data_IF_224751776908
#
_entry.id   IF_224751776908
#
_cell.length_a   1.000
_cell.length_b   1.000
_cell.length_c   1.000
_cell.angle_alpha   90.00
_cell.angle_beta   90.00
_cell.angle_gamma   90.00
#
_symmetry.space_group_name_H-M   'P 1'
#
loop_
_entity.id
_entity.type
_entity.pdbx_description
1 polymer ?
#
# COMPACT_ATOMS: atom_id res chain seq x y z
N UNK A 1 -1.56 25.14 8.58
CA UNK A 1 -3.66 24.60 9.20
C UNK A 1 -2.89 23.17 9.37
N UNK A 2 -3.49 22.97 10.78
CA UNK A 2 -3.59 21.93 11.78
C UNK A 2 -4.70 20.99 11.30
N UNK A 3 -4.96 19.61 10.98
CA UNK A 3 -5.76 18.44 11.10
C UNK A 3 -4.77 17.43 11.89
N UNK A 4 -5.87 16.66 12.46
CA UNK A 4 -5.87 14.82 12.56
C UNK A 4 -6.54 14.09 11.82
N UNK A 5 -5.92 13.31 11.23
CA UNK A 5 -6.87 12.09 10.23
C UNK A 5 -6.22 10.33 11.17
N UNK A 6 -7.46 10.17 11.16
CA UNK A 6 -7.51 8.82 11.72
C UNK A 6 -7.90 7.74 10.69
N UNK A 7 -7.17 6.69 10.37
CA UNK A 7 -7.33 5.53 9.75
C UNK A 7 -8.73 5.47 9.86
N UNK A 8 -9.69 4.66 9.05
CA UNK A 8 -10.81 4.43 8.96
C UNK A 8 -11.03 2.84 9.81
N UNK A 9 -10.23 2.38 9.87
CA UNK A 9 -9.92 1.23 11.06
C UNK A 9 -9.28 1.60 12.23
N UNK A 10 -8.95 2.84 13.01
CA UNK A 10 -8.65 3.46 13.64
C UNK A 10 -7.14 3.35 14.25
N UNK A 11 -6.42 2.39 13.70
CA UNK A 11 -4.81 1.96 13.86
C UNK A 11 -3.82 2.82 13.74
N UNK A 12 -3.65 4.12 12.57
CA UNK A 12 -3.12 4.81 12.94
C UNK A 12 -3.81 6.43 13.28
N UNK A 13 -2.82 6.89 13.69
CA UNK A 13 -3.59 8.62 13.81
C UNK A 13 -1.88 9.68 13.29
N UNK A 14 -2.44 10.17 12.40
CA UNK A 14 -1.21 11.00 11.71
C UNK A 14 -2.16 12.42 11.84
N UNK A 15 -0.92 13.35 12.31
CA UNK A 15 -1.28 15.22 11.87
C UNK A 15 -0.43 15.85 10.76
N UNK A 16 -1.13 16.77 10.17
CA UNK A 16 -0.69 16.87 9.10
C UNK A 16 -0.91 18.68 9.89
N UNK A 17 -0.12 19.61 9.32
CA UNK A 17 -0.02 21.46 9.49
C UNK A 17 0.71 21.29 7.80
N UNK A 18 -0.10 22.37 7.31
CA UNK A 18 -0.07 22.81 5.82
C UNK A 18 -0.70 24.08 5.86
N UNK A 19 0.58 25.08 4.60
CA UNK A 19 0.03 26.03 4.54
C UNK A 19 -1.37 26.69 3.74
N UNK A 20 -1.58 25.59 2.67
CA UNK A 20 -2.63 25.70 2.44
C UNK A 20 -3.98 24.39 1.82
N UNK A 21 -4.68 24.81 1.66
CA UNK A 21 -5.63 23.02 1.13
C UNK A 21 -5.01 22.60 0.22
N UNK A 22 -4.24 23.09 -0.66
CA UNK A 22 -3.58 22.39 -1.93
C UNK A 22 -2.27 21.23 -1.32
N UNK A 23 -1.95 21.60 -0.30
CA UNK A 23 -0.65 21.41 0.28
C UNK A 23 -1.36 20.10 1.20
N UNK A 24 -1.94 20.54 1.91
CA UNK A 24 -2.79 19.44 3.20
C UNK A 24 -3.53 18.37 2.15
N UNK A 25 -4.45 18.45 1.17
CA UNK A 25 -5.08 17.92 0.22
C UNK A 25 -3.89 16.45 -0.53
N UNK A 26 -2.38 17.05 -0.71
CA UNK A 26 -1.39 16.44 -1.40
C UNK A 26 -0.97 15.53 -0.73
N UNK A 27 -0.56 15.53 1.17
CA UNK A 27 -0.32 15.13 1.99
C UNK A 27 -1.05 13.87 2.65
N UNK A 28 -2.23 14.26 2.66
CA UNK A 28 -3.77 14.02 3.39
C UNK A 28 -3.89 12.25 2.00
N UNK A 29 -3.57 12.81 0.87
CA UNK A 29 -3.80 11.40 -0.44
C UNK A 29 -2.62 10.81 -0.61
N UNK A 30 -1.45 11.10 0.04
CA UNK A 30 0.04 10.13 0.07
C UNK A 30 -0.20 9.41 0.91
N UNK A 31 -0.71 9.92 2.41
CA UNK A 31 -1.21 9.29 3.09
C UNK A 31 -2.01 7.81 3.12
N UNK A 32 -3.41 8.28 2.89
CA UNK A 32 -4.27 7.17 2.30
C UNK A 32 -3.81 6.14 0.93
N UNK A 33 -3.15 6.55 0.39
CA UNK A 33 -2.76 5.60 -0.61
C UNK A 33 -1.92 4.92 0.00
N UNK A 34 -0.94 5.09 1.26
CA UNK A 34 -0.33 4.25 1.72
C UNK A 34 -1.02 3.59 2.82
N UNK A 35 -1.92 3.82 3.77
CA UNK A 35 -2.13 3.82 5.32
C UNK A 35 -3.43 3.30 5.30
N UNK A 36 -4.36 3.54 4.09
CA UNK A 36 -5.83 3.18 4.35
C UNK A 36 -6.20 1.88 3.65
N UNK A 37 -5.41 1.37 2.81
CA UNK A 37 -5.26 -0.09 2.65
C UNK A 37 -5.89 -1.44 3.50
N UNK A 38 -7.02 -1.24 4.02
CA UNK A 38 -7.22 -1.74 5.61
C UNK A 38 -7.97 -2.94 4.88
N UNK A 39 -8.19 -3.24 3.48
CA UNK A 39 -9.00 -5.07 3.24
C UNK A 39 -8.01 -5.37 2.22
N UNK A 40 -7.84 -7.11 2.32
CA UNK A 40 -7.38 -7.38 1.37
C UNK A 40 -7.66 -7.94 0.00
N UNK A 41 -7.21 -7.37 -1.11
CA UNK A 41 -8.06 -7.48 -2.18
C UNK A 41 -8.41 -9.07 -2.43
N UNK A 42 -7.59 -9.70 -2.29
CA UNK A 42 -7.51 -11.30 -2.62
C UNK A 42 -8.78 -12.24 -1.66
N UNK A 43 -9.00 -11.91 -0.24
CA UNK A 43 -9.85 -12.75 0.43
C UNK A 43 -10.85 -11.55 1.30
N UNK A 44 -10.90 -10.77 1.01
CA UNK A 44 -11.78 -9.30 1.93
C UNK A 44 -10.95 -9.64 3.39
N UNK A 45 -10.02 -9.77 3.97
CA UNK A 45 -9.74 -10.07 5.46
C UNK A 45 -9.12 -8.58 5.86
N UNK A 46 -9.37 -8.50 6.77
CA UNK A 46 -8.57 -7.11 7.33
C UNK A 46 -7.47 -7.18 8.05
N UNK A 47 -6.75 -8.67 8.34
CA UNK A 47 -5.49 -8.78 9.64
C UNK A 47 -4.34 -8.56 8.59
N UNK A 48 -4.06 -6.98 8.25
CA UNK A 48 -3.01 -6.98 7.28
C UNK A 48 -2.16 -6.18 7.78
N UNK A 49 -0.92 -6.61 7.83
CA UNK A 49 0.34 -5.93 8.08
C UNK A 49 1.68 -5.65 6.92
N UNK A 50 1.99 -4.38 7.75
CA UNK A 50 3.61 -3.70 6.67
C UNK A 50 4.36 -4.63 6.46
N UNK A 51 5.23 -4.86 5.89
CA UNK A 51 6.27 -5.80 5.83
C UNK A 51 7.45 -4.53 5.04
N UNK A 52 8.32 -4.98 5.03
CA UNK A 52 9.82 -4.07 4.34
C UNK A 52 10.81 -5.75 4.33
N UNK A 53 10.81 -6.32 2.83
CA UNK A 53 12.25 -6.71 2.40
C UNK A 53 13.55 -6.25 1.86
N UNK A 54 14.69 -6.83 2.37
CA UNK A 54 15.65 -6.47 1.71
C UNK A 54 16.20 -7.44 1.04
N UNK A 55 16.58 -6.94 -0.62
CA UNK A 55 17.20 -7.91 -1.51
C UNK A 55 18.02 -7.30 -2.07
N UNK A 56 19.56 -7.66 -2.01
CA UNK A 56 20.34 -6.85 -2.46
C UNK A 56 20.48 -5.25 -2.24
N UNK A 57 20.54 -5.03 -1.25
CA UNK A 57 20.16 -3.50 -0.19
C UNK A 57 19.31 -2.90 -0.84
N UNK A 58 18.16 -3.75 -2.04
CA UNK A 58 17.34 -2.94 -2.38
C UNK A 58 16.09 -3.31 -1.34
N UNK A 59 15.19 -2.35 -0.51
CA UNK A 59 13.77 -2.25 -0.40
C UNK A 59 12.79 -2.76 -0.87
N UNK A 60 12.02 -3.50 -0.89
CA UNK A 60 10.73 -3.85 -1.40
C UNK A 60 9.82 -3.62 -0.03
N UNK A 61 8.54 -2.66 -0.34
CA UNK A 61 7.54 -2.08 0.62
C UNK A 61 6.44 -2.99 -0.06
N UNK A 62 5.94 -3.76 1.01
CA UNK A 62 4.31 -4.69 1.21
C UNK A 62 3.71 -4.40 1.72
N UNK A 63 2.27 -4.82 1.41
CA UNK A 63 1.22 -5.06 2.22
C UNK A 63 1.35 -6.61 2.98
N UNK A 64 0.91 -7.11 3.57
CA UNK A 64 0.83 -8.90 3.91
C UNK A 64 -0.46 -8.85 4.66
N UNK A 65 -1.49 -9.73 3.81
CA UNK A 65 -2.55 -10.46 5.09
C UNK A 65 -1.71 -11.58 5.35
N UNK A 66 -2.26 -11.57 6.42
CA UNK A 66 -1.82 -12.64 7.53
C UNK A 66 -3.28 -13.85 7.11
N UNK A 67 -4.50 -13.76 6.75
CA UNK A 67 -5.18 -14.45 6.79
C UNK A 67 -4.94 -15.60 5.41
N UNK A 68 -4.67 -15.20 4.64
CA UNK A 68 -4.13 -15.83 3.17
C UNK A 68 -3.68 -15.68 2.28
N UNK A 69 -2.23 -15.14 3.32
CA UNK A 69 -0.83 -15.10 2.80
C UNK A 69 -0.50 -14.28 1.94
N UNK A 70 -1.55 -13.52 1.05
CA UNK A 70 -1.40 -13.11 -0.62
C UNK A 70 -0.49 -11.57 0.22
N UNK A 71 -0.33 -11.23 -0.81
CA UNK A 71 0.66 -9.29 -0.75
C UNK A 71 0.23 -8.35 -2.09
N UNK A 72 0.15 -7.04 -1.20
CA UNK A 72 -0.08 -6.14 -2.37
C UNK A 72 1.55 -5.42 -1.77
N UNK A 73 2.50 -5.27 -3.26
CA UNK A 73 3.67 -4.81 -3.50
C UNK A 73 3.44 -3.00 -4.07
N UNK A 74 4.43 -2.55 -3.38
CA UNK A 74 4.38 -1.12 -3.21
C UNK A 74 5.71 -1.07 -4.19
N UNK A 75 5.33 0.14 -5.23
CA UNK A 75 6.02 0.96 -6.00
C UNK A 75 6.93 2.15 -5.05
N UNK A 76 7.89 2.90 -5.09
CA UNK A 76 8.60 3.97 -4.65
C UNK A 76 8.36 4.96 -6.10
N UNK A 77 8.61 6.30 -5.95
CA UNK A 77 8.30 7.30 -6.59
C UNK A 77 9.49 7.64 -6.91
N UNK A 78 9.97 8.00 -8.08
CA UNK A 78 11.36 8.15 -8.21
C UNK A 78 12.33 9.22 -7.62
N UNK A 79 11.12 10.39 -7.18
CA UNK A 79 11.65 11.48 -6.49
C UNK A 79 10.60 11.57 -4.75
N UNK A 80 11.26 12.13 -4.10
CA UNK A 80 10.61 12.49 -2.86
C UNK A 80 9.63 11.52 -1.75
N UNK A 81 10.17 10.19 -2.22
CA UNK A 81 10.06 9.22 -1.28
C UNK A 81 8.98 8.56 -1.00
N UNK A 82 7.40 9.24 -1.75
CA UNK A 82 6.74 8.11 -1.62
C UNK A 82 6.29 6.78 -2.41
N UNK A 83 5.26 5.96 -1.26
CA UNK A 83 4.88 4.93 -2.20
C UNK A 83 3.93 4.86 -2.72
N UNK A 84 3.40 4.17 -3.86
CA UNK A 84 2.21 3.65 -4.70
C UNK A 84 2.08 2.29 -4.27
N UNK A 85 0.41 1.57 -4.70
CA UNK A 85 0.37 0.08 -4.49
C UNK A 85 0.76 -0.28 -6.00
N UNK A 86 1.39 -0.95 -6.12
CA UNK A 86 0.67 -1.77 -7.75
C UNK A 86 -0.09 -2.39 -8.32
N UNK A 87 -1.18 -1.55 -8.81
CA UNK A 87 -2.65 -2.17 -9.29
C UNK A 87 -2.74 -2.56 -11.24
N UNK A 88 -1.26 -2.22 -11.49
CA UNK A 88 -1.16 -2.50 -12.86
C UNK A 88 -0.27 -3.43 -13.19
N UNK A 89 -0.05 -3.94 -14.16
CA UNK A 89 1.26 -4.67 -15.20
C UNK A 89 1.90 -4.03 -15.24
N UNK A 90 3.07 -4.16 -16.24
CA UNK A 90 4.37 -3.19 -16.85
C UNK A 90 3.47 -3.01 -18.38
N UNK A 91 2.53 -3.62 -18.96
CA UNK A 91 1.81 -2.98 -20.33
C UNK A 91 0.47 -1.78 -19.22
N UNK A 92 0.32 -1.45 -18.77
CA UNK A 92 -0.49 -0.81 -17.87
C UNK A 92 -1.88 -1.07 -17.88
N UNK A 93 -2.24 -2.27 -18.27
CA UNK A 93 -2.97 -3.66 -17.29
C UNK A 93 -3.66 -3.37 -15.76
N UNK A 94 -4.54 -3.74 -15.56
CA UNK A 94 -5.37 -3.72 -14.50
C UNK A 94 -4.79 -5.07 -13.75
N UNK A 95 -4.40 -5.06 -12.78
CA UNK A 95 -4.21 -6.46 -11.83
C UNK A 95 -5.25 -7.12 -11.42
N UNK A 96 -5.72 -8.18 -11.67
CA UNK A 96 -6.83 -8.82 -10.70
C UNK A 96 -6.78 -8.75 -9.17
N UNK A 97 -7.54 -8.84 -8.53
CA UNK A 97 -7.59 -8.77 -7.14
C UNK A 97 -7.44 -7.07 -6.29
N UNK A 98 -7.37 -6.08 -7.35
CA UNK A 98 -6.89 -4.57 -7.07
C UNK A 98 -4.99 -5.13 -6.86
N UNK A 99 -4.26 -5.50 -7.53
CA UNK A 99 -3.12 -6.47 -7.44
C UNK A 99 -2.31 -6.84 -6.46
N UNK A 100 -3.39 -7.30 -5.29
CA UNK A 100 -3.12 -8.45 -4.47
C UNK A 100 -2.47 -9.67 -5.13
N UNK A 101 -1.31 -9.82 -4.43
CA UNK A 101 -1.16 -11.47 -5.45
C UNK A 101 -0.84 -12.35 -4.48
N UNK A 102 -0.88 -13.90 -4.39
CA UNK A 102 -0.25 -14.54 -3.83
C UNK A 102 0.64 -15.92 -4.57
N UNK A 103 1.81 -16.21 -4.26
CA UNK A 103 2.51 -16.76 -4.65
C UNK A 103 2.12 -18.03 -4.59
N UNK A 104 2.36 -19.24 -5.90
CA UNK A 104 1.75 -20.42 -5.82
C UNK A 104 3.07 -21.17 -6.24
N UNK A 105 4.07 -21.95 -4.91
CA UNK A 105 5.18 -22.57 -5.01
C UNK A 105 5.53 -23.40 -6.44
N UNK A 106 4.11 -24.34 -6.56
CA UNK A 106 4.10 -25.07 -7.39
C UNK A 106 3.96 -25.07 -8.95
N UNK A 107 3.23 -23.55 -9.21
CA UNK A 107 3.13 -23.52 -10.51
C UNK A 107 4.43 -22.33 -10.90
N UNK A 108 5.06 -21.67 -9.91
CA UNK A 108 5.63 -20.27 -9.84
C UNK A 108 5.47 -19.68 -10.55
N UNK A 109 4.03 -19.38 -9.99
CA UNK A 109 3.42 -17.82 -10.55
C UNK A 109 2.74 -17.13 -9.39
N UNK A 110 2.38 -16.05 -9.42
CA UNK A 110 2.04 -15.07 -8.78
C UNK A 110 0.63 -15.20 -9.12
N UNK A 111 -0.63 -15.19 -8.21
CA UNK A 111 -2.37 -15.57 -9.15
C UNK A 111 -3.15 -14.57 -7.49
#
# INVERSE_FOLDING_TARGET
MKISYTTSNGRITAEFDADSHRDLFNEINKFQEVFEEDTCGKCKGQDIKYIVRTVDDNQYYELKCNSCGSKLAFGVNKKGGGLFPKRKDNEGKWLPDNGWVKWNPKTEQAN
#
